data_IF_148250774442
#
_entry.id   IF_148250774442
#
_cell.length_a   1.000
_cell.length_b   1.000
_cell.length_c   1.000
_cell.angle_alpha   90.00
_cell.angle_beta   90.00
_cell.angle_gamma   90.00
#
_symmetry.space_group_name_H-M   'P 1'
#
loop_
_entity.id
_entity.type
_entity.pdbx_description
1 polymer ?
#
# COMPACT_ATOMS: atom_id res chain seq x y z
N UNK A 1 12.86 -0.40 5.04
CA UNK A 1 12.31 0.20 3.88
C UNK A 1 12.22 -0.39 2.90
N UNK A 2 11.38 -0.77 2.04
CA UNK A 2 11.32 -1.25 0.86
C UNK A 2 11.84 0.38 -0.01
N UNK A 3 12.55 0.29 -0.92
CA UNK A 3 12.71 1.00 -2.30
C UNK A 3 12.06 1.17 -3.41
N UNK A 4 10.60 0.53 -3.74
CA UNK A 4 9.92 0.94 -4.85
C UNK A 4 9.14 2.27 -5.20
N UNK A 5 9.66 2.34 -6.46
CA UNK A 5 9.12 3.71 -7.01
C UNK A 5 8.93 3.84 -8.30
N UNK A 6 7.97 4.56 -9.02
CA UNK A 6 7.94 4.63 -10.41
C UNK A 6 8.76 4.09 -11.23
N UNK A 7 9.78 4.94 -11.56
CA UNK A 7 10.64 4.78 -12.46
C UNK A 7 11.29 3.49 -12.36
N UNK A 8 11.46 2.93 -10.69
CA UNK A 8 12.09 1.50 -11.00
C UNK A 8 11.34 0.37 -11.17
N UNK A 9 9.52 0.76 -11.12
CA UNK A 9 8.75 -0.55 -11.82
C UNK A 9 8.50 -0.41 -12.68
N UNK A 10 8.92 0.82 -13.54
CA UNK A 10 8.59 0.87 -15.22
C UNK A 10 9.84 0.33 -15.87
N UNK A 11 10.86 0.26 -14.85
CA UNK A 11 12.11 -0.53 -15.80
C UNK A 11 11.89 -1.66 -15.89
N UNK A 12 11.69 -2.43 -14.73
CA UNK A 12 11.14 -3.98 -14.41
C UNK A 12 10.08 -4.73 -15.23
N UNK A 13 8.79 -3.23 -15.09
CA UNK A 13 8.06 -3.84 -16.29
C UNK A 13 8.72 -4.19 -17.24
N UNK A 14 9.06 -2.92 -18.05
CA UNK A 14 10.13 -3.55 -19.66
C UNK A 14 10.63 -4.40 -19.63
N UNK A 15 11.24 -4.88 -18.80
CA UNK A 15 12.52 -6.22 -18.66
C UNK A 15 11.83 -7.74 -18.62
N UNK A 16 10.52 -7.68 -19.06
CA UNK A 16 9.66 -8.38 -18.50
C UNK A 16 9.19 -9.09 -19.82
N UNK A 17 9.46 -8.36 -20.67
CA UNK A 17 8.80 -8.55 -22.28
C UNK A 17 9.19 -10.49 -22.72
N UNK A 18 8.26 -10.99 -23.40
CA UNK A 18 8.76 -12.47 -23.51
C UNK A 18 8.77 -13.28 -22.38
N UNK A 19 8.82 -12.88 -21.04
CA UNK A 19 8.59 -13.99 -19.63
C UNK A 19 6.49 -14.03 -19.42
N UNK A 20 6.62 -15.27 -18.94
CA UNK A 20 5.42 -15.62 -19.06
C UNK A 20 4.23 -15.48 -17.25
N UNK A 21 4.57 -14.34 -17.05
CA UNK A 21 3.81 -13.66 -16.23
C UNK A 21 2.88 -12.63 -16.66
N UNK A 22 1.49 -13.20 -15.73
CA UNK A 22 0.51 -12.59 -16.27
C UNK A 22 -0.04 -11.56 -15.51
N UNK A 23 0.62 -11.10 -13.95
CA UNK A 23 0.01 -10.64 -12.84
C UNK A 23 1.82 -9.73 -12.59
N UNK A 24 1.89 -8.34 -12.77
CA UNK A 24 2.31 -7.10 -12.18
C UNK A 24 1.53 -6.84 -11.04
N UNK A 25 2.11 -7.03 -9.96
CA UNK A 25 1.74 -6.82 -8.41
C UNK A 25 2.59 -6.03 -7.95
N UNK A 26 2.32 -4.66 -7.73
CA UNK A 26 3.17 -3.93 -6.76
C UNK A 26 2.44 -4.07 -5.52
N UNK A 27 3.77 -4.41 -4.48
CA UNK A 27 3.93 -4.53 -2.94
C UNK A 27 3.68 -3.66 -2.30
N UNK A 28 3.45 -3.47 -1.09
CA UNK A 28 3.88 -2.53 0.10
C UNK A 28 5.32 -1.13 -0.36
N UNK A 29 4.64 -0.12 0.39
CA UNK A 29 5.19 0.85 -0.01
C UNK A 29 4.86 2.01 -1.36
N UNK A 30 3.56 1.74 -1.24
CA UNK A 30 3.21 2.74 -2.83
C UNK A 30 2.09 3.81 -1.79
N UNK A 31 2.07 3.75 -0.81
CA UNK A 31 0.97 4.10 0.05
C UNK A 31 1.82 5.67 1.04
N UNK A 32 0.98 6.43 1.30
CA UNK A 32 1.24 7.45 2.47
C UNK A 32 1.63 6.68 3.83
N UNK A 33 0.60 6.07 4.15
CA UNK A 33 0.94 5.40 5.43
C UNK A 33 -0.17 3.93 5.36
N UNK A 34 0.41 2.93 6.17
CA UNK A 34 -0.57 1.96 6.52
C UNK A 34 -2.19 2.75 7.14
N UNK A 35 -3.19 2.61 6.33
CA UNK A 35 -4.31 3.40 6.97
C UNK A 35 -4.45 5.01 5.46
N UNK A 36 -3.44 4.90 5.15
CA UNK A 36 -3.64 6.31 3.73
C UNK A 36 -3.39 5.56 2.91
N UNK A 37 -4.53 5.45 1.92
CA UNK A 37 -4.08 4.38 0.56
C UNK A 37 -3.75 5.10 -0.49
N UNK A 38 -3.48 6.27 -0.54
CA UNK A 38 -3.50 6.99 -1.88
C UNK A 38 -1.84 7.24 -2.24
N UNK A 39 -1.52 7.27 -3.54
CA UNK A 39 -0.32 7.35 -3.49
C UNK A 39 0.91 7.96 -3.14
N UNK A 40 1.84 7.91 -2.71
CA UNK A 40 2.87 9.13 -2.12
C UNK A 40 3.61 9.93 -2.98
N UNK A 41 4.54 10.63 -2.68
CA UNK A 41 5.63 11.06 -3.45
C UNK A 41 6.61 10.46 -4.56
N UNK A 42 6.63 8.80 -4.09
CA UNK A 42 7.61 8.07 -5.85
C UNK A 42 6.37 7.88 -6.68
N UNK A 43 5.43 8.13 -6.66
CA UNK A 43 3.93 7.95 -7.28
C UNK A 43 3.84 9.31 -7.82
N UNK A 44 4.24 9.96 -8.24
CA UNK A 44 3.38 11.96 -8.54
C UNK A 44 2.35 11.49 -9.99
N UNK A 45 2.21 10.34 -10.77
CA UNK A 45 1.47 10.01 -11.73
C UNK A 45 0.28 9.55 -11.56
N UNK A 46 0.04 8.66 -9.73
CA UNK A 46 -0.59 8.31 -8.77
C UNK A 46 -0.81 6.92 -9.81
N UNK A 47 -1.61 5.68 -8.94
CA UNK A 47 -1.73 4.42 -9.19
C UNK A 47 -2.05 4.34 -10.32
N UNK A 48 -3.13 4.60 -10.51
CA UNK A 48 -3.97 4.36 -11.87
C UNK A 48 -2.87 4.32 -13.09
N UNK A 49 -2.20 6.02 -13.54
CA UNK A 49 -1.05 5.69 -14.62
C UNK A 49 -0.04 4.52 -14.70
N UNK A 50 0.27 4.01 -13.13
CA UNK A 50 1.34 2.69 -13.22
C UNK A 50 0.10 1.92 -13.70
N UNK A 51 -1.24 1.43 -13.02
CA UNK A 51 -1.69 0.52 -13.72
C UNK A 51 -1.93 0.57 -15.16
N UNK A 52 -2.45 1.47 -15.78
CA UNK A 52 -2.54 1.56 -17.36
C UNK A 52 -1.47 1.16 -17.93
N UNK A 53 -0.30 1.65 -17.70
CA UNK A 53 1.11 1.30 -18.33
C UNK A 53 1.26 -0.55 -18.26
N UNK A 54 0.87 -0.80 -17.10
CA UNK A 54 1.13 -2.42 -17.14
C UNK A 54 0.38 -3.22 -17.72
N UNK A 55 -1.44 -2.39 -18.09
CA UNK A 55 -1.98 -3.23 -18.82
C UNK A 55 -1.42 -3.31 -20.39
N UNK A 56 -0.77 -2.02 -20.97
CA UNK A 56 -0.41 -1.85 -22.16
C UNK A 56 0.44 -2.41 -22.78
N UNK A 57 1.35 -3.29 -21.34
CA UNK A 57 2.30 -4.30 -21.09
C UNK A 57 1.74 -5.71 -21.43
N UNK A 58 0.40 -5.76 -22.01
CA UNK A 58 -0.17 -7.08 -21.60
C UNK A 58 0.07 -7.91 -20.44
N UNK A 59 -0.31 -7.15 -19.28
CA UNK A 59 -0.46 -7.58 -17.71
C UNK A 59 -1.28 -6.97 -17.45
N UNK A 60 -2.34 -7.86 -16.32
CA UNK A 60 -2.66 -7.43 -15.15
C UNK A 60 -2.19 -6.62 -13.74
N UNK A 61 -2.82 -5.53 -13.72
CA UNK A 61 -2.30 -4.72 -12.38
C UNK A 61 -2.97 -5.84 -11.01
N UNK A 62 -1.80 -5.76 -10.40
CA UNK A 62 -2.35 -6.36 -9.16
C UNK A 62 -1.98 -4.79 -7.80
N UNK A 63 -2.28 -4.61 -6.61
CA UNK A 63 -1.88 -4.26 -5.93
C UNK A 63 -1.97 -4.56 -4.37
N UNK A 64 -0.75 -4.49 -3.54
CA UNK A 64 -0.80 -4.99 -1.86
C UNK A 64 -1.95 -4.03 -1.13
N UNK A 65 -2.52 -4.28 -0.36
CA UNK A 65 -3.52 -3.79 0.86
C UNK A 65 -3.91 -4.33 2.25
N UNK A 66 -3.46 -3.90 3.00
CA UNK A 66 -4.06 -4.01 4.48
C UNK A 66 -4.98 -3.27 5.39
N UNK A 67 -6.55 -3.47 4.40
CA UNK A 67 -7.46 -2.89 4.69
C UNK A 67 -7.84 -2.79 6.37
N UNK A 68 -7.19 -3.76 7.84
CA UNK A 68 -7.99 -3.26 8.71
C UNK A 68 -6.79 -3.23 9.74
N UNK A 69 -5.66 -2.75 9.02
CA UNK A 69 -4.38 -2.27 10.43
C UNK A 69 -4.18 -1.14 9.87
N UNK A 70 -4.52 -0.21 10.58
CA UNK A 70 -3.36 1.53 10.70
C UNK A 70 -2.55 1.51 11.39
N UNK A 71 -1.83 2.90 10.72
CA UNK A 71 -0.46 3.41 11.95
C UNK A 71 -1.21 4.13 12.75
N UNK A 72 -0.46 4.24 13.82
CA UNK A 72 -0.66 5.87 14.79
C UNK A 72 -0.32 7.03 14.34
N UNK A 73 0.50 7.35 13.18
CA UNK A 73 1.16 8.10 12.29
C UNK A 73 -0.01 8.52 10.63
N UNK A 74 -1.19 7.82 10.74
CA UNK A 74 -1.84 7.74 9.78
C UNK A 74 -3.00 8.88 9.92
N UNK A 75 -3.47 9.61 8.82
CA UNK A 75 -4.37 10.60 9.03
C UNK A 75 -5.52 9.91 9.50
N UNK A 76 -6.07 8.39 9.21
CA UNK A 76 -7.11 8.06 9.70
C UNK A 76 -7.05 7.64 10.97
N UNK A 77 -6.12 7.26 11.86
CA UNK A 77 -6.04 6.91 12.81
C UNK A 77 -6.61 8.26 13.70
N UNK A 78 -5.74 9.35 13.23
CA UNK A 78 -6.16 10.89 14.05
C UNK A 78 -7.42 11.19 13.86
N UNK A 79 -8.39 11.13 12.21
CA UNK A 79 -9.51 11.78 11.89
C UNK A 79 -10.52 10.86 12.68
N UNK A 80 -11.00 9.67 12.57
CA UNK A 80 -11.29 8.89 12.89
C UNK A 80 -11.46 7.77 13.92
N UNK A 81 -11.01 7.99 15.06
CA UNK A 81 -10.82 7.51 16.37
C UNK A 81 -11.91 6.00 17.07
N UNK A 82 -12.93 6.45 16.06
CA UNK A 82 -14.33 5.71 16.54
C UNK A 82 -14.74 4.31 15.20
N UNK A 83 -13.23 4.29 14.18
CA UNK A 83 -13.40 3.14 13.46
C UNK A 83 -12.62 2.33 14.40
N UNK A 84 -12.03 2.66 15.25
CA UNK A 84 -10.70 1.82 15.43
C UNK A 84 -11.72 0.44 16.49
N UNK A 85 -10.94 -0.79 16.87
CA UNK A 85 -11.46 -1.27 17.45
C UNK A 85 -10.99 -1.25 18.69
N UNK A 86 -12.06 -1.36 20.02
CA UNK A 86 -11.76 -1.08 21.27
C UNK A 86 -11.97 -2.44 21.97
N UNK A 87 -11.61 -2.98 22.60
CA UNK A 87 -11.76 -3.63 24.12
C UNK A 87 -12.98 -3.21 24.86
N UNK A 88 -14.20 -4.57 25.54
CA UNK A 88 -14.80 -3.94 26.21
C UNK A 88 -14.50 -2.95 27.12
N UNK A 89 -13.33 -2.48 27.82
CA UNK A 89 -12.84 -1.50 28.51
C UNK A 89 -12.89 0.26 27.89
N UNK A 90 -12.86 -0.14 26.59
CA UNK A 90 -12.67 1.12 26.19
C UNK A 90 -11.24 1.18 25.37
N UNK A 91 -10.43 0.45 25.69
CA UNK A 91 -8.94 0.33 25.01
C UNK A 91 -9.03 0.35 23.82
N UNK A 92 -7.88 0.68 23.27
CA UNK A 92 -7.37 0.36 21.72
C UNK A 92 -6.67 -0.92 21.81
N UNK A 93 -6.72 -2.15 20.61
CA UNK A 93 -6.90 -3.65 20.97
C UNK A 93 -5.53 -3.32 19.55
N UNK A 94 -4.00 -3.46 20.21
CA UNK A 94 -3.35 -3.74 19.32
C UNK A 94 -3.46 -4.90 17.98
N UNK A 95 -3.10 -4.65 17.11
CA UNK A 95 -3.03 -5.78 16.32
C UNK A 95 -1.43 -5.87 15.64
N UNK A 96 -0.52 -5.73 16.57
CA UNK A 96 0.97 -6.31 16.53
C UNK A 96 1.52 -5.05 16.32
N UNK A 97 2.99 -5.45 16.01
CA UNK A 97 4.55 -5.31 15.81
C UNK A 97 5.44 -4.97 14.60
N UNK A 98 4.98 -4.21 13.52
CA UNK A 98 5.50 -4.52 12.21
C UNK A 98 6.38 -2.42 11.93
N UNK A 99 7.18 -3.07 10.37
CA UNK A 99 8.03 -1.48 10.16
C UNK A 99 8.71 -0.73 11.43
N UNK A 100 9.19 -1.22 12.92
CA UNK A 100 9.63 -0.75 14.16
C UNK A 100 8.14 0.00 14.51
N UNK A 101 6.90 0.01 13.90
CA UNK A 101 5.74 0.69 15.04
C UNK A 101 4.85 -0.23 15.75
N UNK A 102 4.19 -0.13 16.61
CA UNK A 102 2.78 -0.86 16.70
C UNK A 102 1.23 -0.42 16.00
N UNK A 103 0.60 -1.16 15.57
CA UNK A 103 -0.18 -0.79 14.72
C UNK A 103 -1.96 -1.39 15.40
N UNK A 104 -2.86 -0.68 15.13
CA UNK A 104 -4.09 -0.78 15.44
C UNK A 104 -4.88 -1.76 14.65
N UNK A 105 -6.17 -2.31 14.90
CA UNK A 105 -7.14 -3.11 13.79
C UNK A 105 -8.41 -1.90 13.73
N UNK A 106 -8.83 -1.62 12.79
CA UNK A 106 -10.22 -0.70 12.48
C UNK A 106 -11.35 -1.91 13.10
#
# INVERSE_FOLDING_TARGET
>A
MQDISHPLLEHVLAGLDGLPYEVFQIDDDWQQAIGDWEPNAKFPAGMDALARRIRQADRTPGIWWAPFIVSPHSRLFAEHPDWLLRDAQGNLVPAGFNWNAPFFAL
#
